data_IF_979250994806
#
_entry.id   IF_979250994806
#
_cell.length_a   1.000
_cell.length_b   1.000
_cell.length_c   1.000
_cell.angle_alpha   90.00
_cell.angle_beta   90.00
_cell.angle_gamma   90.00
#
_symmetry.space_group_name_H-M   'P 1'
#
loop_
_entity.id
_entity.type
_entity.pdbx_description
1 polymer ?
#
# COMPACT_ATOMS: atom_id res chain seq x y z
N UNK A 1 -2.41 9.84 -0.60
CA UNK A 1 -1.39 8.64 -1.14
C UNK A 1 0.01 9.90 -1.04
N UNK A 2 0.86 9.08 -0.99
CA UNK A 2 2.44 10.36 -0.82
C UNK A 2 3.64 9.41 -1.93
N UNK A 3 3.17 8.38 -2.71
CA UNK A 3 3.92 7.64 -3.78
C UNK A 3 4.90 8.59 -4.51
N UNK A 4 4.45 9.68 -4.62
CA UNK A 4 5.09 10.82 -5.41
C UNK A 4 6.15 10.85 -5.67
N UNK A 5 6.55 11.08 -4.15
CA UNK A 5 8.11 11.71 -3.08
C UNK A 5 8.77 10.13 -2.79
N UNK A 6 8.48 8.94 -4.16
CA UNK A 6 9.20 7.95 -3.60
C UNK A 6 10.80 7.94 -5.10
N UNK A 7 11.45 7.62 -5.17
CA UNK A 7 12.46 7.42 -5.65
C UNK A 7 12.38 6.69 -7.44
N UNK A 8 11.90 6.41 -8.77
CA UNK A 8 12.01 6.19 -9.80
C UNK A 8 12.03 4.74 -9.30
N UNK A 9 13.60 3.79 -8.43
CA UNK A 9 13.48 2.68 -8.31
C UNK A 9 12.71 2.43 -6.41
N UNK A 10 12.18 3.16 -5.88
CA UNK A 10 11.48 2.75 -4.93
C UNK A 10 9.90 3.07 -5.61
N UNK A 11 9.17 3.16 -6.42
CA UNK A 11 8.47 3.34 -7.35
C UNK A 11 8.06 2.29 -8.00
N UNK A 12 8.87 1.52 -8.46
CA UNK A 12 8.89 0.44 -9.47
C UNK A 12 9.09 -0.73 -7.95
N UNK A 13 9.54 -0.82 -6.78
CA UNK A 13 9.67 -1.99 -6.01
C UNK A 13 8.18 -1.71 -5.39
N UNK A 14 7.40 -0.74 -5.07
CA UNK A 14 6.20 -0.38 -4.41
C UNK A 14 5.14 -1.25 -5.13
N UNK A 15 5.48 -0.92 -6.83
CA UNK A 15 4.32 -1.31 -7.61
C UNK A 15 4.39 -2.74 -7.71
N UNK A 16 5.51 -3.17 -7.09
CA UNK A 16 5.80 -5.14 -7.47
C UNK A 16 5.54 -5.26 -5.78
N UNK A 17 5.52 -4.97 -4.93
CA UNK A 17 5.21 -4.79 -3.76
C UNK A 17 3.17 -5.05 -3.66
N UNK A 18 2.50 -3.73 -4.09
CA UNK A 18 1.17 -3.51 -4.48
C UNK A 18 0.89 -4.77 -5.10
N UNK A 19 1.43 -5.00 -5.83
CA UNK A 19 0.57 -6.26 -7.14
C UNK A 19 0.88 -7.84 -6.49
N UNK A 20 1.44 -8.21 -5.21
CA UNK A 20 2.32 -9.30 -4.62
C UNK A 20 1.20 -9.48 -3.49
N UNK A 21 0.53 -8.09 -2.95
CA UNK A 21 -0.26 -8.20 -1.99
C UNK A 21 -2.05 -8.53 -2.75
N UNK A 22 -2.43 -7.92 -3.62
CA UNK A 22 -3.27 -8.23 -4.44
C UNK A 22 -3.72 -9.60 -4.99
N UNK A 23 -2.71 -10.34 -5.12
CA UNK A 23 -2.11 -12.00 -5.67
C UNK A 23 -2.12 -12.86 -4.64
N UNK A 24 -2.10 -12.38 -3.18
CA UNK A 24 -1.95 -13.08 -2.31
C UNK A 24 -3.06 -13.99 -1.80
N UNK A 25 -4.27 -13.65 -1.55
CA UNK A 25 -5.17 -14.94 -1.74
C UNK A 25 -5.14 -15.40 -2.81
N UNK A 26 -5.14 -15.43 -4.08
CA UNK A 26 -5.17 -15.96 -5.21
C UNK A 26 -6.75 -15.33 -6.09
N UNK A 27 -7.08 -14.13 -5.51
CA UNK A 27 -8.14 -13.76 -5.92
C UNK A 27 -7.83 -11.91 -6.31
N UNK A 28 -8.13 -11.91 -8.07
CA UNK A 28 -7.62 -10.73 -8.90
C UNK A 28 -8.97 -10.02 -9.08
N UNK A 29 -9.67 -9.05 -8.28
CA UNK A 29 -10.83 -8.11 -8.57
C UNK A 29 -10.20 -6.92 -9.29
N UNK A 30 -11.82 -6.21 -9.98
CA UNK A 30 -11.53 -5.37 -10.83
C UNK A 30 -11.07 -3.79 -10.21
N UNK A 31 -11.83 -3.68 -9.40
CA UNK A 31 -11.26 -2.98 -8.15
C UNK A 31 -9.79 -2.76 -7.61
N UNK A 32 -9.12 -3.50 -7.10
CA UNK A 32 -7.95 -4.17 -6.96
C UNK A 32 -7.21 -2.90 -8.34
N UNK A 33 -7.31 -3.66 -9.51
CA UNK A 33 -6.53 -2.95 -10.74
C UNK A 33 -6.99 -1.68 -11.02
N UNK A 34 -8.24 -0.99 -10.49
CA UNK A 34 -8.13 0.71 -10.25
C UNK A 34 -7.29 0.81 -9.85
N UNK A 35 -7.37 0.44 -8.29
CA UNK A 35 -6.30 1.01 -7.29
C UNK A 35 -4.72 0.98 -7.69
N UNK A 36 -4.28 0.14 -8.38
CA UNK A 36 -2.71 -0.21 -9.01
C UNK A 36 -2.68 0.79 -10.60
N UNK A 37 -3.57 1.08 -11.09
CA UNK A 37 -3.61 2.32 -11.91
C UNK A 37 -4.09 3.66 -11.26
N UNK A 38 -4.73 3.93 -10.19
CA UNK A 38 -4.71 5.18 -9.41
C UNK A 38 -3.04 5.70 -8.80
N UNK A 39 -2.68 4.31 -8.61
CA UNK A 39 -1.03 4.57 -7.97
C UNK A 39 0.02 4.56 -8.83
N UNK A 40 0.05 4.25 -10.11
CA UNK A 40 0.65 3.93 -11.16
C UNK A 40 0.52 5.49 -11.87
N UNK A 41 -0.61 5.88 -12.03
CA UNK A 41 -0.88 7.99 -11.97
C UNK A 41 -0.48 8.97 -10.97
N UNK A 42 -0.90 8.17 -10.02
CA UNK A 42 -0.06 9.33 -8.83
C UNK A 42 1.57 9.73 -9.03
N UNK A 43 2.42 8.13 -8.77
CA UNK A 43 3.31 8.19 -9.28
C UNK A 43 4.15 8.33 -10.76
N UNK A 44 3.26 8.85 -11.61
CA UNK A 44 3.69 9.42 -13.03
C UNK A 44 4.46 8.29 -14.10
N UNK A 45 3.94 6.87 -13.37
CA UNK A 45 4.94 5.55 -13.88
C UNK A 45 3.58 4.85 -15.05
N UNK A 46 4.65 3.90 -15.77
CA UNK A 46 3.84 2.81 -16.31
C UNK A 46 2.95 1.65 -15.27
N UNK A 47 1.17 1.73 -15.77
CA UNK A 47 1.01 1.03 -14.71
C UNK A 47 1.73 -0.25 -15.08
N UNK A 48 1.80 -1.29 -14.08
CA UNK A 48 2.61 -2.74 -13.84
C UNK A 48 1.51 -3.75 -14.61
N UNK A 49 2.09 -4.79 -15.35
CA UNK A 49 1.21 -5.90 -15.32
C UNK A 49 0.97 -7.34 -14.52
N UNK A 50 0.55 -6.97 -13.82
CA UNK A 50 -0.26 -7.72 -12.84
C UNK A 50 0.61 -9.03 -12.82
N UNK A 51 0.23 -9.62 -13.79
CA UNK A 51 0.75 -11.01 -14.53
C UNK A 51 2.00 -11.61 -14.22
N UNK A 52 3.02 -10.22 -14.55
CA UNK A 52 4.30 -10.68 -14.19
C UNK A 52 4.45 -10.68 -12.71
N UNK A 53 5.48 -11.74 -12.43
CA UNK A 53 6.33 -12.53 -11.01
C UNK A 53 7.81 -11.66 -11.17
N UNK A 54 7.94 -11.64 -9.73
CA UNK A 54 8.90 -11.23 -9.55
C UNK A 54 9.36 -11.30 -8.07
N UNK A 55 10.61 -11.70 -7.95
CA UNK A 55 11.02 -11.86 -6.11
C UNK A 55 10.76 -10.99 -5.43
N UNK A 56 9.62 -11.18 -4.73
CA UNK A 56 9.10 -10.29 -3.09
C UNK A 56 9.80 -10.34 -2.34
N UNK A 57 10.65 -11.17 -2.09
CA UNK A 57 11.72 -11.19 -1.07
C UNK A 57 12.65 -10.36 -1.32
N UNK A 58 12.74 -10.38 -2.24
CA UNK A 58 14.08 -9.79 -2.71
C UNK A 58 13.91 -8.31 -2.96
N UNK A 59 12.57 -7.69 -3.43
CA UNK A 59 12.06 -6.26 -3.12
C UNK A 59 11.76 -5.90 -1.90
N UNK A 60 11.50 -6.82 -0.65
CA UNK A 60 11.43 -5.99 0.41
C UNK A 60 12.81 -5.80 1.18
N UNK A 61 13.86 -6.93 0.70
CA UNK A 61 15.26 -7.06 1.47
C UNK A 61 15.58 -5.55 0.75
N UNK A 62 15.80 -5.41 -0.47
CA UNK A 62 16.31 -4.10 -1.49
C UNK A 62 15.61 -2.80 -0.51
N UNK A 63 14.48 -2.95 -0.46
CA UNK A 63 14.05 -1.65 0.37
C UNK A 63 14.64 -1.39 1.78
N UNK A 64 14.69 -2.49 2.26
CA UNK A 64 14.80 -2.46 3.67
C UNK A 64 16.30 -2.22 3.93
N UNK A 65 16.97 -2.22 2.59
CA UNK A 65 18.49 -1.85 2.82
C UNK A 65 18.91 -0.61 2.75
N UNK A 66 18.09 -0.15 0.86
CA UNK A 66 18.47 1.42 0.48
C UNK A 66 17.53 2.73 0.98
N UNK A 67 16.29 2.00 1.10
CA UNK A 67 15.43 3.09 1.58
C UNK A 67 15.52 3.99 2.80
N UNK A 68 15.30 4.69 2.47
CA UNK A 68 15.24 6.27 3.97
C UNK A 68 13.56 5.52 4.64
N UNK A 69 14.27 5.91 6.21
CA UNK A 69 12.96 5.63 7.00
C UNK A 69 11.63 6.24 6.23
N UNK A 70 11.95 7.43 6.17
CA UNK A 70 10.81 8.20 4.90
C UNK A 70 10.07 7.49 4.02
N UNK A 71 10.79 6.84 2.91
CA UNK A 71 10.69 6.15 2.22
C UNK A 71 9.52 4.56 2.64
N UNK A 72 10.29 3.61 3.34
CA UNK A 72 9.80 2.48 4.22
C UNK A 72 8.39 2.83 4.58
N UNK A 73 7.85 3.92 5.34
CA UNK A 73 6.77 4.49 5.62
C UNK A 73 5.77 5.00 4.39
N UNK A 74 6.04 5.50 3.72
CA UNK A 74 5.41 5.83 2.45
C UNK A 74 5.46 4.33 2.07
N UNK A 75 6.03 3.52 1.43
CA UNK A 75 5.56 2.42 0.91
C UNK A 75 4.93 1.40 1.68
N UNK A 76 5.27 1.17 3.56
CA UNK A 76 4.49 0.37 3.89
C UNK A 76 3.03 0.65 4.25
N UNK A 77 2.34 2.31 4.57
CA UNK A 77 1.05 2.91 5.06
C UNK A 77 0.82 2.87 3.49
N UNK A 78 0.91 2.75 2.26
CA UNK A 78 0.31 2.85 1.07
C UNK A 78 0.08 1.22 0.78
N UNK A 79 0.38 0.40 1.27
CA UNK A 79 0.24 -0.77 1.17
C UNK A 79 -0.71 -1.58 1.60
N UNK A 80 -0.65 -1.00 3.12
CA UNK A 80 -1.46 -0.91 4.45
C UNK A 80 -2.98 -0.25 3.87
N UNK A 81 -3.25 0.74 3.31
CA UNK A 81 -4.40 1.08 2.73
C UNK A 81 -4.88 0.46 1.81
N UNK A 82 -4.17 0.26 1.05
CA UNK A 82 -4.06 -1.21 -0.37
C UNK A 82 -5.22 -2.46 0.52
N UNK A 83 -4.50 -3.41 1.15
CA UNK A 83 -4.52 -4.08 2.50
C UNK A 83 -6.04 -4.07 3.15
N UNK A 84 -6.35 -3.08 3.75
CA UNK A 84 -7.48 -2.90 4.00
C UNK A 84 -8.54 -2.14 3.38
N UNK A 85 -8.73 -1.68 2.03
CA UNK A 85 -9.67 -1.03 1.21
C UNK A 85 -10.59 -2.08 0.92
N UNK A 86 -10.60 -3.15 0.62
CA UNK A 86 -11.89 -4.03 0.77
C UNK A 86 -12.41 -4.97 1.87
N UNK A 87 -11.71 -4.36 3.09
CA UNK A 87 -12.59 -4.83 4.24
C UNK A 87 -12.18 -6.57 4.36
N UNK A 88 -11.87 -7.07 3.65
CA UNK A 88 -11.09 -8.65 3.82
C UNK A 88 -9.50 -8.95 3.79
N UNK A 89 -9.08 -8.30 5.10
CA UNK A 89 -7.40 -8.62 5.17
C UNK A 89 -7.67 -10.07 5.76
N UNK A 90 -7.21 -10.73 4.89
CA UNK A 90 -7.09 -12.08 4.88
C UNK A 90 -5.68 -12.71 5.53
N UNK A 91 -5.17 -13.88 5.99
CA UNK A 91 -4.31 -14.75 6.75
C UNK A 91 -3.28 -14.30 6.00
N UNK A 92 -3.23 -14.11 4.53
CA UNK A 92 -2.19 -14.04 3.08
C UNK A 92 -1.66 -12.63 3.37
N UNK A 93 -2.23 -12.14 3.24
CA UNK A 93 -1.87 -10.67 3.09
C UNK A 93 -1.35 -10.12 4.48
N UNK A 94 -1.88 -10.81 5.38
CA UNK A 94 -1.47 -10.09 7.09
C UNK A 94 -0.46 -10.65 7.20
N UNK A 95 0.19 -11.78 7.07
CA UNK A 95 1.51 -12.56 7.00
C UNK A 95 2.57 -11.56 5.88
N UNK A 96 1.94 -11.42 4.70
CA UNK A 96 3.09 -10.34 3.97
C UNK A 96 3.22 -8.89 4.17
N UNK A 97 1.98 -8.08 5.16
CA UNK A 97 2.26 -6.99 5.60
C UNK A 97 3.37 -7.02 6.60
N UNK A 98 3.22 -7.77 7.53
CA UNK A 98 3.45 -8.11 8.73
C UNK A 98 5.46 -8.72 8.43
N UNK A 99 5.56 -8.83 7.66
CA UNK A 99 6.66 -9.62 6.81
C UNK A 99 7.68 -8.30 6.26
N UNK A 100 7.12 -7.10 5.51
CA UNK A 100 7.20 -6.20 5.27
C UNK A 100 7.46 -5.03 6.38
N UNK A 101 6.39 -5.69 7.64
CA UNK A 101 6.87 -4.43 9.01
C UNK A 101 8.56 -4.83 9.20
N UNK A 102 8.10 -6.10 9.75
CA UNK A 102 9.79 -6.52 10.06
C UNK A 102 10.69 -6.23 9.98
N UNK A 103 10.82 -6.65 8.41
CA UNK A 103 12.41 -6.20 7.43
C UNK A 103 12.46 -4.54 7.30
N UNK A 104 11.66 -3.75 7.79
CA UNK A 104 11.79 -2.51 7.61
C UNK A 104 12.24 -2.12 8.93
N UNK A 105 11.41 -2.52 9.70
CA UNK A 105 12.06 -2.00 11.18
C UNK A 105 10.86 -1.42 12.23
N UNK A 106 9.86 -1.33 11.47
CA UNK A 106 8.51 -1.10 11.72
C UNK A 106 7.95 -1.45 13.22
N UNK A 107 7.81 -1.06 14.31
CA UNK A 107 7.37 -2.16 15.22
C UNK A 107 5.90 -1.65 15.57
N UNK A 108 5.04 -2.33 16.46
CA UNK A 108 3.85 -2.36 16.88
C UNK A 108 3.23 -1.29 16.88
N UNK A 109 3.56 -0.41 17.45
CA UNK A 109 3.37 0.98 17.74
C UNK A 109 3.07 1.66 16.52
N UNK A 110 4.37 1.66 15.69
CA UNK A 110 3.77 2.32 15.00
C UNK A 110 2.62 1.96 13.52
N UNK A 111 2.51 0.46 13.74
CA UNK A 111 1.17 -0.06 12.84
C UNK A 111 -0.04 0.28 13.55
N UNK A 112 -0.31 0.11 15.31
CA UNK A 112 -1.35 0.94 15.60
C UNK A 112 -1.74 1.99 15.32
N UNK A 113 -0.71 2.86 15.28
CA UNK A 113 -1.22 4.38 15.04
C UNK A 113 -0.95 4.93 13.67
N UNK A 114 -0.67 3.91 12.61
CA UNK A 114 -1.10 4.43 11.37
C UNK A 114 -2.71 3.64 11.18
N UNK A 115 -2.69 2.82 11.61
CA UNK A 115 -3.76 2.45 11.37
C UNK A 115 -5.25 3.20 12.19
N UNK A 116 -4.68 3.80 13.24
CA UNK A 116 -5.70 4.87 13.73
C UNK A 116 -6.09 6.06 13.25
N UNK A 117 -4.54 6.48 12.48
CA UNK A 117 -4.51 7.87 11.76
C UNK A 117 -5.71 7.51 10.23
N UNK A 118 -5.08 6.11 9.75
CA UNK A 118 -6.13 5.81 8.42
C UNK A 118 -7.68 5.94 9.24
N UNK A 119 -7.87 5.36 9.80
CA UNK A 119 -9.30 5.22 10.15
C UNK A 119 -9.93 6.96 10.54
N UNK A 120 -9.01 7.53 11.09
CA UNK A 120 -9.27 9.23 11.63
C UNK A 120 -9.81 10.02 10.12
N UNK A 121 -8.27 9.28 9.21
CA UNK A 121 -8.38 10.32 7.38
C UNK A 121 -9.80 10.16 7.15
N UNK A 122 -10.54 8.10 6.75
CA UNK A 122 -11.79 7.71 6.53
C UNK A 122 -12.73 8.81 6.58
N UNK A 123 -12.88 8.82 8.02
CA UNK A 123 -13.66 9.17 9.10
C UNK A 123 -14.30 10.78 8.23
N UNK A 124 -12.95 11.01 8.65
CA UNK A 124 -12.81 12.88 7.95
C UNK A 124 -13.64 12.84 6.79
N UNK A 125 -12.95 11.83 5.37
CA UNK A 125 -13.23 12.13 4.11
C UNK A 125 -14.86 11.85 4.09
N UNK A 126 -15.26 10.75 4.78
CA UNK A 126 -16.78 10.70 4.53
C UNK A 126 -17.75 11.52 5.17
N UNK A 127 -16.91 12.14 6.56
CA UNK A 127 -18.15 13.72 6.49
C UNK A 127 -17.81 14.89 5.40
N UNK A 128 -16.65 14.86 5.16
CA UNK A 128 -17.39 15.83 3.78
C UNK A 128 -17.38 15.39 2.44
N UNK A 129 -17.85 13.98 2.36
CA UNK A 129 -18.77 13.30 1.18
C UNK A 129 -20.29 13.57 1.78
N UNK A 130 -20.29 13.62 2.97
CA UNK A 130 -21.65 13.93 3.43
C UNK A 130 -22.41 15.34 3.45
N UNK A 131 -21.17 16.41 3.82
CA UNK A 131 -21.18 18.09 3.42
C UNK A 131 -21.47 18.36 2.21
N UNK A 132 -21.31 17.51 1.11
CA UNK A 132 -20.84 17.92 0.08
C UNK A 132 -22.77 17.47 -0.63
N UNK A 133 -22.81 16.19 -0.69
CA UNK A 133 -23.84 15.66 -0.64
C UNK A 133 -24.84 16.20 -0.35
N UNK A 134 -25.09 16.46 1.47
CA UNK A 134 -26.84 16.30 1.72
C UNK A 134 -26.50 18.10 2.43
N UNK A 135 -25.63 18.36 2.38
CA UNK A 135 -25.11 19.82 2.07
C UNK A 135 -25.88 20.56 4.05
N UNK A 136 -25.76 19.65 4.95
CA UNK A 136 -25.51 19.94 6.46
C UNK A 136 -23.91 19.94 6.74
#
# INVERSE_FOLDING_TARGET
MFLNSLSPEEKDIFMKLASAIIKADGIVEESEKQILAAYANEMQIPTCDINVEYDVEAAIKKTAESSTVQAKRIIFLELMALSLADGNYNDKEEALMQRIADMFGLDKTFIERAITLEDAYIASYMSLVHFVEKGE
#
